data_IF_735255441696
#
_entry.id   IF_735255441696
#
_cell.length_a   1.000
_cell.length_b   1.000
_cell.length_c   1.000
_cell.angle_alpha   90.00
_cell.angle_beta   90.00
_cell.angle_gamma   90.00
#
_symmetry.space_group_name_H-M   'P 1'
#
loop_
_entity.id
_entity.type
_entity.pdbx_description
1 polymer ?
#
# COMPACT_ATOMS: atom_id res chain seq x y z
N UNK A 1 -11.07 1.87 17.95
CA UNK A 1 -10.79 1.16 16.46
C UNK A 1 -9.42 1.41 16.25
N UNK A 2 -8.86 3.20 16.54
CA UNK A 2 -7.57 4.04 15.78
C UNK A 2 -6.65 2.89 16.45
N UNK A 3 -6.51 3.16 17.98
CA UNK A 3 -5.38 3.15 18.45
C UNK A 3 -4.56 1.68 18.12
N UNK A 4 -5.52 0.33 18.10
CA UNK A 4 -4.83 -0.83 17.44
C UNK A 4 -4.49 -1.21 15.74
N UNK A 5 -4.88 -0.27 15.41
CA UNK A 5 -4.16 0.18 14.42
C UNK A 5 -2.87 0.58 13.31
N UNK A 6 -3.19 2.14 14.66
CA UNK A 6 -2.10 2.52 14.77
C UNK A 6 -0.71 1.99 15.13
N UNK A 7 -1.26 1.46 15.99
CA UNK A 7 0.18 -0.02 16.73
C UNK A 7 0.79 -0.74 15.66
N UNK A 8 -0.81 -1.28 15.35
CA UNK A 8 -0.23 -2.25 14.06
C UNK A 8 0.64 -2.28 12.67
N UNK A 9 0.49 -0.79 12.27
CA UNK A 9 0.87 -0.55 11.13
C UNK A 9 2.39 0.02 11.67
N UNK A 10 2.79 0.50 12.49
CA UNK A 10 4.34 0.91 13.06
C UNK A 10 5.08 -0.29 13.90
N UNK A 11 4.38 -1.42 14.08
CA UNK A 11 5.09 -2.65 14.72
C UNK A 11 5.41 -3.28 13.27
N UNK A 12 4.93 -3.04 12.15
CA UNK A 12 4.67 -3.44 10.63
C UNK A 12 6.40 -2.63 9.73
N UNK A 13 6.69 -1.30 10.46
CA UNK A 13 8.04 -0.94 10.04
C UNK A 13 7.06 0.31 8.74
N UNK A 14 5.77 0.54 9.28
CA UNK A 14 5.13 1.76 8.65
C UNK A 14 6.10 3.31 9.18
N UNK A 15 6.68 4.01 8.30
CA UNK A 15 7.32 5.20 8.45
C UNK A 15 6.65 6.28 7.42
N UNK A 16 6.19 7.34 8.69
CA UNK A 16 5.23 8.69 7.98
C UNK A 16 6.58 9.47 7.05
N UNK A 17 7.37 9.05 7.29
CA UNK A 17 8.50 10.47 6.89
C UNK A 17 9.04 9.86 5.63
N UNK A 18 8.24 8.74 5.12
CA UNK A 18 8.70 8.28 3.82
C UNK A 18 7.45 8.12 2.39
N UNK A 19 7.82 7.95 1.57
CA UNK A 19 6.63 7.97 0.17
C UNK A 19 6.10 6.76 0.77
N UNK A 20 4.73 6.50 0.90
CA UNK A 20 3.09 5.57 0.84
C UNK A 20 3.19 5.04 -0.87
N UNK A 21 3.18 3.65 -0.56
CA UNK A 21 2.73 3.46 -1.70
C UNK A 21 1.88 2.00 -1.66
N UNK A 22 0.67 1.52 -1.26
CA UNK A 22 0.06 0.57 -1.35
C UNK A 22 -0.10 0.33 -2.76
N UNK A 23 -0.23 -1.46 -2.34
CA UNK A 23 -1.18 -2.22 -3.49
C UNK A 23 -1.34 -3.68 -3.14
N UNK A 24 -2.21 -4.34 -3.65
CA UNK A 24 -2.42 -5.72 -4.11
C UNK A 24 -3.23 -5.98 -5.18
N UNK A 25 -4.17 -7.27 -4.79
CA UNK A 25 -4.19 -8.00 -6.13
C UNK A 25 -4.85 -7.15 -7.18
N UNK A 26 -5.69 -6.74 -6.93
CA UNK A 26 -6.81 -5.71 -7.77
C UNK A 26 -6.95 -3.88 -7.30
N UNK A 27 -5.73 -3.52 -6.87
CA UNK A 27 -6.51 -2.13 -6.08
C UNK A 27 -7.14 -1.67 -4.86
N UNK A 28 -8.34 -2.82 -5.34
CA UNK A 28 -9.33 -2.06 -4.35
C UNK A 28 -9.16 -2.34 -2.99
N UNK A 29 -8.19 -3.32 -2.45
CA UNK A 29 -7.86 -3.45 -0.46
C UNK A 29 -6.20 -2.34 -1.06
N UNK A 30 -5.71 -1.69 -1.99
CA UNK A 30 -4.97 -1.00 -1.53
C UNK A 30 -5.51 0.49 -1.27
N UNK A 31 -6.40 0.84 -2.24
CA UNK A 31 -7.11 1.88 -1.97
C UNK A 31 -8.22 2.12 -0.54
N UNK A 32 -8.68 1.15 -0.22
CA UNK A 32 -9.21 1.27 1.10
C UNK A 32 -7.78 1.17 2.36
N UNK A 33 -6.94 0.88 2.01
CA UNK A 33 -6.26 1.35 3.04
C UNK A 33 -5.43 2.32 2.95
N UNK A 34 -5.40 3.24 1.86
CA UNK A 34 -4.91 4.64 1.89
C UNK A 34 -6.27 5.40 2.76
N UNK A 35 -7.41 4.93 2.63
CA UNK A 35 -8.18 5.78 3.46
C UNK A 35 -8.17 5.78 4.95
N UNK A 36 -7.98 4.42 5.34
CA UNK A 36 -7.29 4.28 6.96
C UNK A 36 -6.03 4.74 6.87
N UNK A 37 -5.13 5.07 6.03
CA UNK A 37 -4.17 5.90 6.35
C UNK A 37 -4.16 7.09 6.50
N UNK A 38 -4.65 7.86 5.78
CA UNK A 38 -4.92 9.49 5.46
C UNK A 38 -6.61 9.45 6.73
N UNK A 39 -7.25 8.37 7.30
CA UNK A 39 -8.03 9.18 8.90
C UNK A 39 -7.30 9.20 9.63
N UNK A 40 -6.06 8.31 9.74
CA UNK A 40 -5.06 7.92 11.39
C UNK A 40 -3.68 8.75 11.14
N UNK A 41 -3.63 9.34 10.11
CA UNK A 41 -2.10 10.39 9.74
C UNK A 41 -2.71 11.68 8.53
N UNK A 42 -3.68 12.79 8.18
CA UNK A 42 -3.97 13.55 7.84
C UNK A 42 -3.12 14.18 7.33
N UNK A 43 -2.55 14.34 7.25
CA UNK A 43 -1.25 15.13 6.72
C UNK A 43 -0.57 13.90 5.80
N UNK A 44 -0.28 12.65 5.89
CA UNK A 44 -0.54 11.70 4.73
C UNK A 44 -1.29 12.05 3.62
N UNK A 45 -0.59 11.52 2.26
CA UNK A 45 -0.64 11.39 0.64
C UNK A 45 -0.57 10.44 0.15
N UNK A 46 -0.90 9.16 0.58
CA UNK A 46 -0.60 7.97 0.22
C UNK A 46 -0.83 7.31 -1.36
N UNK A 47 -0.66 7.19 -2.18
CA UNK A 47 -0.67 6.26 -3.48
C UNK A 47 -0.72 5.44 -3.48
N UNK A 48 -1.34 4.79 -4.61
CA UNK A 48 -1.98 3.26 -5.28
C UNK A 48 -1.03 3.61 -6.13
N UNK A 49 -0.65 2.22 -6.42
CA UNK A 49 -0.23 1.43 -7.35
C UNK A 49 -1.17 0.39 -8.10
N UNK A 50 -1.32 1.05 -8.69
CA UNK A 50 -2.72 0.70 -9.67
C UNK A 50 -2.32 -0.71 -11.06
N UNK A 51 -1.41 -0.92 -11.28
CA UNK A 51 -0.60 -2.02 -11.76
C UNK A 51 -1.54 -3.06 -10.97
N UNK A 52 -1.04 -3.59 -9.62
CA UNK A 52 -1.60 -4.15 -8.80
C UNK A 52 -0.36 -5.49 -9.15
N UNK A 53 -0.61 -6.59 -7.84
CA UNK A 53 0.36 -7.90 -8.71
C UNK A 53 -0.02 -7.88 -9.50
N UNK A 54 -1.41 -8.04 -10.50
CA UNK A 54 -1.39 -8.48 -11.51
C UNK A 54 -0.35 -8.13 -12.61
N UNK A 55 -0.19 -6.80 -12.39
CA UNK A 55 0.77 -6.62 -13.58
C UNK A 55 2.19 -6.60 -13.29
N UNK A 56 2.56 -7.53 -12.04
CA UNK A 56 3.98 -7.55 -11.67
C UNK A 56 4.11 -9.08 -11.96
N UNK A 57 3.04 -9.52 -12.11
CA UNK A 57 2.77 -10.90 -12.55
C UNK A 57 2.98 -11.67 -13.69
N UNK A 58 2.43 -10.69 -14.78
CA UNK A 58 2.22 -10.76 -16.01
C UNK A 58 3.68 -10.10 -16.21
N UNK A 59 4.49 -9.02 -15.58
CA UNK A 59 5.66 -7.77 -15.85
C UNK A 59 6.85 -8.52 -15.37
N UNK A 60 6.49 -10.03 -14.91
CA UNK A 60 7.85 -10.90 -14.22
C UNK A 60 8.94 -10.48 -14.99
N UNK A 61 10.10 -10.35 -14.79
CA UNK A 61 11.48 -10.17 -15.44
C UNK A 61 11.92 -11.39 -16.13
N UNK A 62 11.51 -12.52 -15.17
CA UNK A 62 11.94 -13.88 -15.95
C UNK A 62 11.31 -14.30 -16.86
N UNK A 63 9.65 -13.89 -16.97
CA UNK A 63 8.55 -14.34 -17.89
C UNK A 63 8.67 -13.49 -19.38
N UNK A 64 9.31 -12.43 -19.00
CA UNK A 64 9.73 -11.62 -20.07
C UNK A 64 11.29 -11.96 -20.83
N UNK A 65 12.19 -11.83 -20.23
CA UNK A 65 13.32 -12.46 -20.86
C UNK A 65 14.00 -14.14 -21.09
N UNK A 66 12.90 -14.65 -21.78
CA UNK A 66 12.65 -16.00 -22.36
C UNK A 66 12.58 -15.38 -24.36
#
# INVERSE_FOLDING_TARGET
MTESTVITVKKCGFKQNLPIVSHCLRGIQACMLNLIIEDLFPSLRPRTYHGSCCELQVRDPKRISE
#
